data_IF_471934097393
#
_entry.id   IF_471934097393
#
_cell.length_a   1.000
_cell.length_b   1.000
_cell.length_c   1.000
_cell.angle_alpha   90.00
_cell.angle_beta   90.00
_cell.angle_gamma   90.00
#
_symmetry.space_group_name_H-M   'P 1'
#
loop_
_entity.id
_entity.type
_entity.pdbx_description
1 polymer ?
#
# COMPACT_ATOMS: atom_id res chain seq x y z
N UNK A 1 -13.65 11.42 14.12
CA UNK A 1 -12.63 10.38 13.72
C UNK A 1 -11.42 10.61 14.80
N UNK A 2 -11.35 9.56 15.81
CA UNK A 2 -10.18 9.49 16.56
C UNK A 2 -8.71 9.10 15.88
N UNK A 3 -7.61 9.55 16.35
CA UNK A 3 -6.14 9.00 16.20
C UNK A 3 -6.42 7.62 15.75
N UNK A 4 -6.62 6.53 16.55
CA UNK A 4 -6.36 5.38 16.49
C UNK A 4 -7.50 4.69 15.70
N UNK A 5 -8.61 5.04 15.29
CA UNK A 5 -9.47 5.01 14.42
C UNK A 5 -9.02 5.11 12.92
N UNK A 6 -8.66 6.10 12.83
CA UNK A 6 -8.04 7.06 11.46
C UNK A 6 -6.47 5.65 10.72
N UNK A 7 -6.06 5.71 12.09
CA UNK A 7 -4.64 4.29 11.78
C UNK A 7 -4.94 3.43 11.33
N UNK A 8 -6.06 2.78 12.32
CA UNK A 8 -6.81 1.27 11.59
C UNK A 8 -7.55 1.46 10.16
N UNK A 9 -8.57 2.59 9.89
CA UNK A 9 -8.38 2.54 8.31
C UNK A 9 -7.37 2.74 7.31
N UNK A 10 -6.47 3.72 7.85
CA UNK A 10 -5.27 3.69 6.93
C UNK A 10 -4.66 2.48 6.29
N UNK A 11 -4.67 1.71 7.74
CA UNK A 11 -4.52 0.25 7.00
C UNK A 11 -4.56 -0.80 6.71
N UNK A 12 -6.13 -0.97 6.79
CA UNK A 12 -7.26 -1.28 5.60
C UNK A 12 -7.15 -0.93 4.18
N UNK A 13 -7.04 0.17 4.11
CA UNK A 13 -6.42 1.36 2.60
C UNK A 13 -5.91 0.57 2.09
N UNK A 14 -4.34 0.62 2.93
CA UNK A 14 -3.06 -0.06 2.56
C UNK A 14 -3.05 -1.27 2.23
N UNK A 15 -4.06 -1.85 3.00
CA UNK A 15 -3.83 -3.88 2.66
C UNK A 15 -5.03 -3.51 1.34
N UNK A 16 -6.22 -2.77 1.13
CA UNK A 16 -6.94 -3.19 -0.18
C UNK A 16 -5.87 -2.99 -1.28
N UNK A 17 -4.97 -1.71 -1.09
CA UNK A 17 -4.63 -1.07 -2.04
C UNK A 17 -3.57 -2.40 -2.83
N UNK A 18 -2.97 -2.73 -1.99
CA UNK A 18 -1.79 -4.09 -1.78
C UNK A 18 -2.45 -5.43 -2.59
N UNK A 19 -3.61 -5.64 -2.67
CA UNK A 19 -4.58 -7.30 -2.58
C UNK A 19 -4.79 -6.62 -4.10
N UNK A 20 -5.19 -5.08 -4.30
CA UNK A 20 -5.38 -4.88 -5.98
C UNK A 20 -4.46 -5.12 -6.79
N UNK A 21 -2.81 -4.78 -6.03
CA UNK A 21 -1.57 -4.66 -6.80
C UNK A 21 -1.28 -6.30 -7.16
N UNK A 22 -1.93 -7.46 -6.16
CA UNK A 22 -1.67 -8.82 -6.47
C UNK A 22 -2.65 -9.22 -7.82
N UNK A 23 -3.77 -8.89 -7.62
CA UNK A 23 -4.62 -9.12 -8.67
C UNK A 23 -4.73 -9.10 -10.24
N UNK A 24 -3.68 -7.66 -10.19
CA UNK A 24 -3.28 -6.95 -11.74
C UNK A 24 -2.31 -7.86 -12.45
N UNK A 25 -1.12 -8.72 -11.49
CA UNK A 25 -0.14 -8.93 -12.23
C UNK A 25 -0.38 -10.41 -12.90
N UNK A 26 -1.44 -11.44 -12.56
CA UNK A 26 -1.73 -12.22 -13.01
C UNK A 26 -2.78 -12.27 -14.66
N UNK A 27 -2.73 -10.43 -14.76
CA UNK A 27 -4.32 -10.53 -16.00
C UNK A 27 -2.92 -9.81 -16.74
N UNK A 28 -1.63 -9.55 -16.65
CA UNK A 28 -0.91 -8.71 -17.24
C UNK A 28 -0.64 -9.34 -18.41
N UNK A 29 -0.30 -10.83 -18.70
CA UNK A 29 -0.05 -11.42 -20.04
C UNK A 29 -1.21 -11.16 -20.71
N UNK A 30 -2.43 -11.73 -20.33
CA UNK A 30 -3.68 -11.45 -20.96
C UNK A 30 -3.92 -10.48 -22.33
N UNK A 31 -2.75 -9.17 -22.21
CA UNK A 31 -2.74 -7.72 -22.51
C UNK A 31 -2.11 -8.06 -23.74
N UNK A 32 -1.09 -9.42 -23.78
CA UNK A 32 -0.52 -9.17 -25.28
C UNK A 32 0.04 -8.74 -25.66
N UNK A 33 0.88 -7.09 -25.09
CA UNK A 33 1.33 -6.24 -25.01
C UNK A 33 2.65 -5.99 -23.96
N UNK A 34 4.00 -6.25 -24.35
CA UNK A 34 4.79 -6.63 -23.58
C UNK A 34 5.45 -4.80 -23.19
N UNK A 35 5.42 -3.60 -23.98
CA UNK A 35 5.48 -2.19 -23.75
C UNK A 35 4.66 -1.93 -22.51
N UNK A 36 3.48 -1.77 -22.76
CA UNK A 36 2.22 -1.84 -21.92
C UNK A 36 2.17 -2.30 -20.38
N UNK A 37 2.22 -4.42 -20.79
CA UNK A 37 2.88 -4.99 -19.28
C UNK A 37 4.01 -4.47 -18.76
N UNK A 38 5.42 -3.92 -19.33
CA UNK A 38 6.37 -3.12 -18.62
C UNK A 38 6.28 -1.88 -17.72
N UNK A 39 5.40 -1.09 -18.15
CA UNK A 39 5.00 0.11 -17.90
C UNK A 39 4.11 -0.56 -16.72
N UNK A 40 3.00 -1.03 -17.15
CA UNK A 40 2.34 -1.04 -15.49
C UNK A 40 3.10 -1.92 -14.65
N UNK A 41 4.28 -2.96 -14.49
CA UNK A 41 4.96 -3.62 -13.48
C UNK A 41 5.75 -2.33 -12.96
N UNK A 42 6.35 -1.59 -13.78
CA UNK A 42 7.21 -0.42 -13.13
C UNK A 42 6.13 0.09 -12.25
N UNK A 43 4.99 0.85 -12.81
CA UNK A 43 3.91 1.71 -11.71
C UNK A 43 3.77 0.95 -10.47
N UNK A 44 3.23 -0.64 -10.96
CA UNK A 44 2.97 -1.31 -9.72
C UNK A 44 3.78 -1.46 -8.42
N UNK A 45 5.34 -1.06 -9.03
CA UNK A 45 6.77 -1.41 -8.08
C UNK A 45 6.48 0.20 -7.30
N UNK A 46 6.28 1.49 -7.92
CA UNK A 46 5.99 2.13 -7.50
C UNK A 46 4.76 2.66 -6.58
N UNK A 47 4.04 1.72 -7.10
CA UNK A 47 2.33 1.82 -5.75
C UNK A 47 2.78 1.26 -4.96
N UNK A 48 3.52 0.24 -4.74
CA UNK A 48 3.71 -0.76 -3.88
C UNK A 48 4.84 -0.10 -2.66
N UNK A 49 5.70 0.36 -3.22
CA UNK A 49 6.44 0.98 -2.40
C UNK A 49 5.97 2.04 -1.78
N UNK A 50 5.29 2.87 -2.62
CA UNK A 50 4.97 4.14 -1.62
C UNK A 50 3.59 3.66 -0.64
N UNK A 51 3.20 2.72 -0.61
CA UNK A 51 2.39 1.94 0.33
C UNK A 51 3.02 1.86 1.33
N UNK A 52 4.04 0.61 1.12
CA UNK A 52 4.84 0.97 2.33
C UNK A 52 5.50 2.16 3.20
N UNK A 53 5.28 2.97 2.18
CA UNK A 53 5.94 3.82 3.13
C UNK A 53 4.72 4.77 4.00
N UNK A 54 3.45 4.68 3.35
CA UNK A 54 2.40 5.16 4.12
C UNK A 54 2.59 4.32 5.29
N UNK A 55 2.50 3.21 5.49
CA UNK A 55 2.16 2.11 6.34
C UNK A 55 3.61 2.57 7.22
N UNK A 56 4.69 2.57 7.24
CA UNK A 56 5.84 3.26 8.04
C UNK A 56 5.56 4.26 8.67
N UNK A 57 4.89 5.10 8.36
CA UNK A 57 4.54 6.76 8.95
C UNK A 57 3.34 6.41 10.13
N UNK A 58 2.53 5.41 9.78
CA UNK A 58 1.60 5.22 10.77
C UNK A 58 1.85 4.14 11.77
N UNK A 59 2.83 3.59 11.55
CA UNK A 59 3.58 2.82 12.69
C UNK A 59 4.29 3.71 13.44
N UNK A 60 4.92 4.64 13.02
CA UNK A 60 6.01 5.16 13.81
C UNK A 60 5.42 6.27 14.96
N UNK A 61 3.96 6.58 13.75
CA UNK A 61 2.89 7.28 14.81
C UNK A 61 2.59 6.68 16.40
N UNK A 62 2.07 5.19 15.67
CA UNK A 62 1.29 4.80 16.84
C UNK A 62 3.13 3.92 17.71
N UNK A 63 3.96 3.85 17.60
CA UNK A 63 4.79 3.56 18.47
C UNK A 63 4.83 4.70 19.41
N UNK A 64 5.11 6.34 18.46
CA UNK A 64 5.37 7.72 19.72
C UNK A 64 3.98 7.81 20.93
N UNK A 65 2.43 7.25 20.04
CA UNK A 65 1.59 7.26 21.22
C UNK A 65 1.54 6.42 22.62
N UNK A 66 2.58 5.08 21.72
CA UNK A 66 2.57 4.44 22.64
C UNK A 66 3.13 4.96 23.99
N UNK A 67 4.62 4.96 23.09
CA UNK A 67 6.14 5.71 23.81
C UNK A 67 4.96 7.20 25.19
N UNK A 68 4.37 7.94 24.35
CA UNK A 68 3.88 8.90 25.24
C UNK A 68 3.31 8.34 26.62
N UNK A 69 2.33 7.44 26.11
CA UNK A 69 1.48 6.63 27.48
C UNK A 69 2.83 6.12 28.55
N UNK A 70 3.73 5.73 28.66
CA UNK A 70 5.02 5.43 29.24
C UNK A 70 5.37 6.50 30.35
#
# INVERSE_FOLDING_TARGET
MDRPTAISEIREACNAIAAGVTRVHPLLPALADESTKSEIVKALFELTKNVEIVKKQVMRLEKRDDSALL
#
